data_IF_363583225267
#
_entry.id   IF_363583225267
#
_cell.length_a   1.000
_cell.length_b   1.000
_cell.length_c   1.000
_cell.angle_alpha   90.00
_cell.angle_beta   90.00
_cell.angle_gamma   90.00
#
_symmetry.space_group_name_H-M   'P 1'
#
loop_
_entity.id
_entity.type
_entity.pdbx_description
1 polymer ?
#
# COMPACT_ATOMS: atom_id res chain seq x y z
N UNK A 1 35.93 77.97 -27.75
CA UNK A 1 36.45 77.33 -27.25
C UNK A 1 35.96 76.98 -25.57
N UNK A 2 35.16 76.56 -25.25
CA UNK A 2 34.42 75.50 -23.65
C UNK A 2 33.28 74.50 -23.88
N UNK A 3 34.02 73.38 -23.53
CA UNK A 3 33.04 72.23 -23.43
C UNK A 3 32.08 72.10 -22.66
N UNK A 4 30.52 71.68 -22.88
CA UNK A 4 29.60 71.48 -21.94
C UNK A 4 29.51 70.65 -22.32
N UNK A 5 29.54 69.26 -20.95
CA UNK A 5 28.86 68.03 -21.51
C UNK A 5 27.49 67.94 -20.98
N UNK A 6 26.97 67.15 -21.67
CA UNK A 6 25.50 66.94 -21.02
C UNK A 6 24.75 65.50 -21.56
N UNK A 7 24.64 64.95 -20.21
CA UNK A 7 25.19 63.42 -20.06
C UNK A 7 23.18 62.89 -20.18
N UNK A 8 23.07 62.10 -21.51
CA UNK A 8 22.17 61.27 -22.23
C UNK A 8 21.96 60.28 -21.01
N UNK A 9 20.72 60.03 -20.42
CA UNK A 9 20.84 58.79 -19.56
C UNK A 9 19.85 58.14 -20.11
N UNK A 10 20.37 56.65 -21.32
CA UNK A 10 19.66 55.78 -21.59
C UNK A 10 18.73 54.17 -20.57
N UNK A 11 17.81 54.82 -20.71
CA UNK A 11 16.66 53.59 -20.09
C UNK A 11 16.56 52.74 -20.75
N UNK A 12 17.20 51.38 -20.07
CA UNK A 12 16.99 49.69 -20.95
C UNK A 12 15.77 49.14 -19.91
N UNK A 13 15.17 48.66 -20.91
CA UNK A 13 13.65 48.30 -20.55
C UNK A 13 14.04 46.81 -20.66
N UNK A 14 13.98 46.23 -19.58
CA UNK A 14 14.11 44.88 -19.64
C UNK A 14 12.89 44.47 -19.91
N UNK A 15 12.48 43.54 -20.79
CA UNK A 15 10.81 42.94 -20.73
C UNK A 15 11.53 41.35 -19.89
N UNK A 16 11.07 41.69 -18.47
CA UNK A 16 10.25 40.22 -17.81
C UNK A 16 9.81 39.42 -18.50
N UNK A 17 10.03 37.32 -19.17
CA UNK A 17 9.04 36.54 -19.37
C UNK A 17 8.43 36.47 -17.95
N UNK A 18 6.68 36.70 -18.47
CA UNK A 18 5.98 35.89 -17.33
C UNK A 18 6.45 34.72 -16.90
N UNK A 19 6.34 33.88 -15.41
CA UNK A 19 6.40 33.14 -15.32
C UNK A 19 4.82 32.87 -15.30
N UNK A 20 4.88 31.23 -16.19
CA UNK A 20 3.24 30.95 -16.16
C UNK A 20 3.15 30.28 -14.42
N UNK A 21 2.52 31.09 -13.87
CA UNK A 21 1.69 30.77 -12.71
C UNK A 21 1.05 29.08 -12.84
N UNK A 22 1.83 27.97 -12.52
CA UNK A 22 0.95 26.97 -11.63
C UNK A 22 -0.58 27.10 -11.43
N UNK A 23 -1.20 27.00 -11.72
CA UNK A 23 -2.92 26.65 -11.58
C UNK A 23 -3.19 26.33 -10.33
N UNK A 24 -3.05 27.29 -8.84
CA UNK A 24 -3.26 25.87 -7.91
C UNK A 24 -4.43 25.87 -8.09
N UNK A 25 -5.03 24.14 -8.58
CA UNK A 25 -6.45 23.72 -8.96
C UNK A 25 -7.00 23.84 -7.17
N UNK A 26 -8.70 23.83 -7.47
CA UNK A 26 -9.36 24.07 -6.47
C UNK A 26 -9.13 22.81 -5.40
N UNK A 27 -9.09 22.80 -4.27
CA UNK A 27 -8.53 21.30 -3.30
C UNK A 27 -9.41 20.59 -3.34
N UNK A 28 -9.03 19.00 -4.09
CA UNK A 28 -9.87 18.32 -4.12
C UNK A 28 -10.59 17.85 -2.82
N UNK A 29 -11.61 17.83 -2.79
CA UNK A 29 -12.41 17.50 -1.86
C UNK A 29 -12.77 15.95 -1.48
N UNK A 30 -12.74 15.46 -1.34
CA UNK A 30 -12.95 14.04 -0.73
C UNK A 30 -14.02 13.60 0.15
N UNK A 31 -15.12 13.10 0.06
CA UNK A 31 -15.69 12.37 0.66
C UNK A 31 -15.30 11.23 1.70
N UNK A 32 -16.03 11.30 2.63
CA UNK A 32 -15.96 10.21 4.31
C UNK A 32 -15.87 9.28 4.23
N UNK A 33 -17.14 8.98 3.12
CA UNK A 33 -17.22 7.71 2.52
C UNK A 33 -17.37 7.60 1.11
N UNK A 34 -17.26 6.36 0.76
CA UNK A 34 -17.45 5.90 -0.94
C UNK A 34 -18.25 4.42 -0.59
N UNK A 35 -19.34 4.63 -1.56
CA UNK A 35 -19.77 3.19 -2.11
C UNK A 35 -18.60 2.86 -3.07
N UNK A 36 -18.75 1.69 -3.30
CA UNK A 36 -17.72 0.84 -4.20
C UNK A 36 -18.80 -0.10 -5.09
N UNK A 37 -19.46 -0.02 -6.63
CA UNK A 37 -20.36 -0.77 -6.85
C UNK A 37 -19.87 -1.52 -8.09
N UNK A 38 -19.35 -2.64 -8.11
CA UNK A 38 -18.37 -4.06 -9.11
C UNK A 38 -18.92 -4.89 -8.42
N UNK A 39 -19.68 -6.17 -9.39
CA UNK A 39 -19.73 -7.49 -8.81
C UNK A 39 -18.06 -8.37 -8.44
N UNK A 40 -17.85 -9.03 -7.28
CA UNK A 40 -17.19 -9.38 -7.48
C UNK A 40 -15.64 -8.50 -7.23
N UNK A 41 -15.82 -7.16 -6.62
CA UNK A 41 -14.53 -6.50 -6.59
C UNK A 41 -13.74 -6.60 -5.76
N UNK A 42 -14.15 -7.38 -4.38
CA UNK A 42 -13.15 -7.77 -3.40
C UNK A 42 -12.03 -7.09 -3.34
N UNK A 43 -11.43 -6.00 -2.94
CA UNK A 43 -10.65 -4.81 -3.11
C UNK A 43 -9.99 -5.54 -1.69
N UNK A 44 -8.67 -5.32 -1.53
CA UNK A 44 -7.35 -5.70 -0.55
C UNK A 44 -6.55 -4.50 -0.24
N UNK A 45 -5.64 -4.24 -1.49
CA UNK A 45 -4.78 -2.98 -1.06
C UNK A 45 -5.89 -1.91 -1.73
N UNK A 46 -5.64 -1.17 -0.67
CA UNK A 46 -6.07 0.83 -1.53
C UNK A 46 -4.48 1.68 -1.03
N UNK A 47 -3.93 2.31 -1.70
CA UNK A 47 -3.04 3.52 -1.83
C UNK A 47 -4.02 4.35 -2.71
N UNK A 48 -3.81 6.24 -2.01
CA UNK A 48 -3.67 7.30 -2.93
C UNK A 48 -2.49 7.61 -3.72
N UNK A 49 -2.88 7.99 -5.08
CA UNK A 49 -2.22 8.44 -6.29
C UNK A 49 -2.20 9.95 -5.65
N UNK A 50 -1.56 10.55 -4.88
CA UNK A 50 -1.19 12.20 -4.32
C UNK A 50 -1.60 13.29 -5.99
N UNK A 51 -0.78 12.55 -7.02
CA UNK A 51 -0.83 13.27 -8.27
C UNK A 51 -1.29 13.62 -8.95
N UNK A 52 -2.49 12.32 -9.43
CA UNK A 52 -3.36 12.49 -10.05
C UNK A 52 -4.98 12.54 -9.16
N UNK A 53 -4.62 12.45 -7.72
CA UNK A 53 -5.82 12.59 -7.06
C UNK A 53 -6.83 11.35 -7.11
N UNK A 54 -6.27 10.29 -6.76
CA UNK A 54 -7.53 9.23 -6.71
C UNK A 54 -6.88 7.51 -5.73
N UNK A 55 -7.52 6.91 -5.54
CA UNK A 55 -7.26 6.04 -4.77
C UNK A 55 -7.18 4.98 -6.10
N UNK A 56 -6.10 3.72 -5.47
CA UNK A 56 -6.10 2.94 -6.29
C UNK A 56 -6.39 1.89 -5.46
N UNK A 57 -6.91 0.54 -6.01
CA UNK A 57 -7.63 -0.38 -5.37
C UNK A 57 -7.15 -1.93 -6.36
N UNK A 58 -6.57 -2.69 -5.38
CA UNK A 58 -6.27 -4.41 -6.00
C UNK A 58 -7.70 -4.63 -6.11
N UNK A 59 -8.11 -5.44 -6.89
CA UNK A 59 -9.22 -6.61 -6.80
C UNK A 59 -8.63 -7.94 -6.84
N UNK A 60 -8.59 -8.59 -5.75
CA UNK A 60 -8.49 -10.18 -5.63
C UNK A 60 -9.04 -11.32 -6.52
N UNK A 61 -10.32 -10.81 -6.71
CA UNK A 61 -11.07 -12.08 -7.59
C UNK A 61 -10.67 -11.53 -9.06
N UNK A 62 -10.59 -10.26 -9.42
CA UNK A 62 -10.91 -9.65 -11.23
C UNK A 62 -9.12 -9.96 -11.77
N UNK A 63 -8.49 -9.90 -10.53
CA UNK A 63 -7.19 -9.82 -10.91
C UNK A 63 -6.45 -8.70 -11.70
N UNK A 64 -7.00 -7.53 -11.40
CA UNK A 64 -7.15 -5.81 -11.70
C UNK A 64 -6.62 -4.81 -10.58
N UNK A 65 -5.83 -3.25 -10.88
CA UNK A 65 -5.87 -2.31 -10.22
C UNK A 65 -6.91 -1.56 -10.52
N UNK A 66 -8.07 -0.97 -9.68
CA UNK A 66 -9.03 0.07 -10.21
C UNK A 66 -8.50 0.99 -9.75
N UNK A 67 -9.01 2.72 -10.37
CA UNK A 67 -8.89 3.63 -9.76
C UNK A 67 -10.34 4.29 -9.66
N UNK A 68 -10.14 5.19 -8.12
CA UNK A 68 -11.96 5.77 -7.70
C UNK A 68 -11.27 7.16 -7.12
N UNK A 69 -11.72 7.99 -8.13
CA UNK A 69 -11.64 9.45 -8.62
C UNK A 69 -12.54 10.03 -7.37
N UNK A 70 -12.66 11.09 -6.76
CA UNK A 70 -12.69 11.91 -5.83
C UNK A 70 -14.21 12.02 -5.87
N UNK A 71 -15.58 11.67 -6.85
CA UNK A 71 -16.46 11.54 -7.10
C UNK A 71 -17.15 10.30 -6.99
N UNK A 72 -16.35 8.84 -6.58
CA UNK A 72 -16.31 7.82 -6.38
C UNK A 72 -16.68 6.95 -7.55
N UNK A 73 -16.16 7.45 -9.01
CA UNK A 73 -16.34 6.83 -10.07
C UNK A 73 -15.42 5.93 -10.36
N UNK A 74 -15.67 4.50 -10.27
CA UNK A 74 -14.08 3.75 -10.65
C UNK A 74 -14.31 3.38 -11.88
N UNK A 75 -13.02 2.90 -12.66
CA UNK A 75 -12.12 2.69 -13.92
C UNK A 75 -11.57 1.51 -13.74
N UNK A 76 -11.21 0.65 -14.39
CA UNK A 76 -10.16 -0.12 -14.26
C UNK A 76 -8.79 0.47 -14.57
N UNK A 77 -7.62 0.62 -13.76
CA UNK A 77 -6.33 1.53 -14.25
C UNK A 77 -5.18 0.75 -15.02
N UNK A 78 -5.02 -0.30 -13.91
CA UNK A 78 -3.99 -1.33 -14.79
C UNK A 78 -4.21 -2.79 -14.59
N UNK A 79 -3.64 -3.68 -15.98
CA UNK A 79 -3.81 -5.17 -16.30
C UNK A 79 -3.26 -5.43 -16.48
N UNK A 80 -2.76 -6.87 -16.38
CA UNK A 80 -1.65 -7.86 -16.89
C UNK A 80 -2.45 -9.07 -16.86
N UNK A 81 -2.03 -10.06 -17.93
CA UNK A 81 -2.38 -11.31 -18.25
C UNK A 81 -1.58 -12.20 -16.99
N UNK A 82 -0.96 -11.46 -16.49
CA UNK A 82 0.21 -12.18 -15.35
C UNK A 82 -0.37 -11.86 -14.06
N UNK A 83 -0.95 -10.73 -14.02
CA UNK A 83 -1.65 -9.98 -12.80
C UNK A 83 -2.46 -10.85 -12.59
N UNK A 84 -2.94 -12.29 -11.37
CA UNK A 84 -3.62 -13.47 -11.12
C UNK A 84 -4.22 -12.57 -9.50
N UNK A 85 -4.11 -12.53 -9.03
CA UNK A 85 -4.78 -12.31 -7.66
C UNK A 85 -3.78 -11.34 -6.91
N UNK A 86 -3.81 -10.08 -7.48
CA UNK A 86 -3.17 -8.62 -6.76
C UNK A 86 -3.25 -8.35 -5.28
N UNK A 87 -2.47 -8.78 -4.33
CA UNK A 87 -2.69 -7.99 -2.74
C UNK A 87 -3.00 -6.61 -3.10
N UNK A 88 -1.72 -6.35 -1.77
CA UNK A 88 -0.86 -4.75 -1.80
C UNK A 88 -0.62 -4.33 -2.75
N UNK A 89 -0.81 -2.72 -3.06
CA UNK A 89 -0.53 -1.61 -3.81
C UNK A 89 0.09 -0.50 -3.15
N UNK A 90 1.17 -0.28 -4.42
CA UNK A 90 1.58 1.15 -3.29
C UNK A 90 2.17 2.52 -4.62
N UNK A 91 1.73 3.49 -4.47
CA UNK A 91 1.88 4.79 -5.20
C UNK A 91 3.25 5.10 -4.93
N UNK A 92 4.48 5.40 -5.77
CA UNK A 92 5.33 5.90 -6.03
C UNK A 92 6.14 6.72 -6.21
N UNK A 93 5.04 7.96 -5.83
CA UNK A 93 5.13 9.17 -6.09
C UNK A 93 6.49 9.43 -7.14
N UNK A 94 7.18 9.60 -6.30
CA UNK A 94 8.37 10.08 -6.93
C UNK A 94 9.45 9.04 -7.59
N UNK A 95 8.91 8.00 -7.86
CA UNK A 95 9.48 7.46 -9.84
C UNK A 95 8.39 7.39 -10.23
N UNK A 96 6.88 7.76 -10.58
CA UNK A 96 5.92 7.33 -11.14
C UNK A 96 5.65 5.90 -11.13
N UNK A 97 5.76 5.41 -10.15
CA UNK A 97 5.16 3.93 -10.37
C UNK A 97 4.23 3.44 -9.28
N UNK A 98 3.30 2.76 -10.08
CA UNK A 98 2.17 1.46 -9.22
C UNK A 98 3.35 0.40 -9.03
N UNK A 99 3.35 -0.10 -7.81
CA UNK A 99 3.98 -1.27 -7.67
C UNK A 99 2.47 -2.38 -7.22
N UNK A 100 2.36 -3.60 -7.10
CA UNK A 100 1.54 -4.06 -6.97
C UNK A 100 2.27 -5.78 -6.45
N UNK A 101 1.90 -6.46 -5.30
CA UNK A 101 2.32 -7.49 -4.98
C UNK A 101 0.95 -8.69 -6.04
N UNK A 102 1.53 -9.64 -6.16
CA UNK A 102 0.79 -10.86 -7.14
C UNK A 102 1.14 -12.19 -6.62
N UNK A 103 -0.17 -12.67 -6.46
CA UNK A 103 0.34 -14.42 -5.87
C UNK A 103 -0.87 -15.07 -6.36
N UNK A 104 -1.47 -16.32 -6.12
CA UNK A 104 -2.73 -16.83 -6.81
C UNK A 104 -2.84 -18.07 -5.64
N UNK A 105 -4.22 -17.55 -4.99
CA UNK A 105 -4.74 -18.76 -3.53
C UNK A 105 -5.57 -19.68 -4.31
N UNK A 106 -5.82 -19.63 -5.90
CA UNK A 106 -7.59 -20.66 -6.11
C UNK A 106 -8.62 -19.87 -6.00
N UNK A 107 -8.93 -18.63 -5.48
CA UNK A 107 -10.07 -17.73 -6.03
C UNK A 107 -10.43 -16.93 -6.68
N UNK A 108 -9.00 -16.24 -7.37
CA UNK A 108 -9.33 -15.66 -8.71
C UNK A 108 -10.04 -15.69 -9.44
N UNK A 109 -10.69 -15.18 -10.19
CA UNK A 109 -11.34 -15.61 -11.56
C UNK A 109 -10.41 -15.80 -12.95
N UNK A 110 -9.35 -15.44 -12.39
CA UNK A 110 -7.96 -15.82 -13.17
C UNK A 110 -6.94 -17.00 -12.81
N UNK A 111 -7.54 -17.36 -12.15
CA UNK A 111 -7.00 -18.77 -11.25
C UNK A 111 -7.10 -19.94 -12.02
N UNK A 112 -6.14 -20.96 -12.36
CA UNK A 112 -6.20 -22.02 -12.67
C UNK A 112 -5.78 -23.19 -11.74
N UNK A 113 -5.68 -24.42 -12.21
CA UNK A 113 -5.35 -25.37 -11.46
C UNK A 113 -4.04 -25.47 -11.16
N UNK A 114 -3.00 -25.16 -12.29
CA UNK A 114 -1.73 -25.20 -12.39
C UNK A 114 -1.03 -23.66 -12.00
N UNK A 115 -1.92 -23.09 -11.91
CA UNK A 115 -1.51 -21.43 -11.28
C UNK A 115 -1.14 -21.58 -9.87
N UNK A 116 -2.78 -21.96 -9.09
CA UNK A 116 -3.00 -22.12 -7.55
C UNK A 116 -1.88 -22.34 -7.25
N UNK A 117 -1.28 -21.79 -5.99
CA UNK A 117 -0.64 -21.68 -5.21
C UNK A 117 1.07 -21.63 -5.61
N UNK A 118 1.49 -21.15 -7.02
CA UNK A 118 2.37 -21.54 -7.53
C UNK A 118 2.81 -19.74 -7.80
N UNK A 119 2.07 -19.19 -7.62
CA UNK A 119 1.92 -17.15 -8.14
C UNK A 119 2.85 -16.70 -7.08
N UNK A 120 4.08 -16.00 -7.35
CA UNK A 120 4.85 -14.96 -6.50
C UNK A 120 5.44 -14.02 -7.02
N UNK A 121 5.08 -12.73 -7.62
CA UNK A 121 5.51 -11.74 -8.47
C UNK A 121 4.97 -10.41 -7.75
N UNK A 122 5.31 -9.52 -8.33
CA UNK A 122 5.44 -8.04 -7.99
C UNK A 122 5.50 -7.44 -9.75
N UNK A 123 4.15 -7.07 -10.13
CA UNK A 123 4.34 -5.96 -11.33
C UNK A 123 4.36 -4.73 -10.75
N UNK A 124 4.67 -4.02 -11.71
CA UNK A 124 5.42 -2.49 -11.79
C UNK A 124 4.40 -1.84 -12.75
N UNK A 125 3.74 -0.95 -12.64
CA UNK A 125 2.56 -0.31 -13.76
C UNK A 125 3.45 1.59 -13.22
N UNK A 126 2.93 2.26 -14.62
CA UNK A 126 3.41 3.48 -14.89
C UNK A 126 2.39 4.00 -14.27
N UNK A 127 2.57 5.00 -12.93
CA UNK A 127 1.50 5.37 -12.05
C UNK A 127 0.23 6.65 -12.83
N UNK A 128 1.32 7.63 -13.86
CA UNK A 128 0.27 8.10 -15.02
C UNK A 128 -0.81 7.24 -15.67
N UNK A 129 -0.25 6.13 -16.70
CA UNK A 129 -1.06 5.78 -17.57
C UNK A 129 -1.32 4.50 -17.55
N UNK A 130 -1.00 3.77 -16.10
CA UNK A 130 -1.35 2.65 -15.49
C UNK A 130 -0.56 1.09 -16.80
N UNK A 131 0.15 1.58 -17.46
CA UNK A 131 0.95 0.67 -18.80
C UNK A 131 1.86 -0.30 -17.61
N UNK A 132 2.05 -1.44 -18.05
CA UNK A 132 3.09 -2.41 -17.63
C UNK A 132 4.42 -1.92 -18.02
N UNK A 133 5.22 -1.56 -16.58
CA UNK A 133 6.84 -1.55 -16.72
C UNK A 133 7.07 -2.92 -16.49
N UNK A 134 7.22 -3.51 -15.61
CA UNK A 134 8.16 -4.81 -15.00
C UNK A 134 7.19 -5.76 -14.24
N UNK A 135 7.52 -7.23 -14.57
CA UNK A 135 7.11 -8.19 -13.85
C UNK A 135 8.20 -8.84 -13.51
N UNK A 136 8.18 -8.81 -11.99
CA UNK A 136 9.17 -9.25 -11.23
C UNK A 136 9.16 -10.90 -10.93
N UNK A 137 9.31 -11.96 -11.06
CA UNK A 137 9.46 -13.31 -10.41
C UNK A 137 9.97 -13.25 -9.11
N UNK A 138 9.17 -14.17 -7.85
CA UNK A 138 10.00 -13.90 -6.65
C UNK A 138 9.46 -15.63 -6.44
N UNK A 139 9.54 -16.24 -7.53
CA UNK A 139 9.41 -18.18 -6.98
C UNK A 139 10.96 -18.53 -6.86
N UNK A 140 11.89 -17.82 -7.43
CA UNK A 140 13.24 -18.61 -6.40
C UNK A 140 13.68 -17.99 -5.12
N UNK A 141 13.26 -17.35 -4.38
CA UNK A 141 13.28 -16.90 -2.99
C UNK A 141 12.10 -17.53 -2.37
N UNK A 142 11.15 -17.88 -2.91
CA UNK A 142 10.27 -18.77 -2.11
C UNK A 142 10.14 -19.96 -1.81
N UNK A 143 9.52 -20.70 -0.69
CA UNK A 143 9.57 -22.19 -0.98
C UNK A 143 8.34 -22.53 -2.04
N UNK A 144 8.66 -24.06 -2.70
CA UNK A 144 8.16 -24.72 -3.82
C UNK A 144 6.70 -24.43 -3.64
N UNK A 145 6.12 -24.44 -2.91
CA UNK A 145 4.82 -24.05 -2.87
C UNK A 145 4.16 -22.84 -1.82
N UNK A 146 2.97 -22.35 -1.62
CA UNK A 146 2.36 -21.46 -0.20
C UNK A 146 3.76 -20.55 -0.25
N UNK A 147 3.76 -19.29 -1.33
CA UNK A 147 4.39 -18.24 -1.60
C UNK A 147 3.07 -17.23 -1.46
N UNK A 148 2.39 -15.98 -0.90
CA UNK A 148 1.48 -14.70 -1.07
C UNK A 148 2.04 -13.61 -0.71
N UNK A 149 2.84 -12.96 -1.63
CA UNK A 149 3.68 -11.65 -1.63
C UNK A 149 2.43 -10.82 -1.01
N UNK A 150 2.31 -9.89 0.02
CA UNK A 150 0.87 -9.70 0.88
C UNK A 150 1.48 -8.00 0.17
N UNK A 151 2.22 -7.22 1.54
CA UNK A 151 2.09 -5.82 1.14
C UNK A 151 3.43 -5.46 1.05
N UNK A 152 3.47 -3.88 0.61
CA UNK A 152 4.64 -3.30 -0.19
C UNK A 152 4.38 -1.90 0.84
N UNK A 153 5.92 -1.57 1.14
CA UNK A 153 7.27 -0.50 1.37
C UNK A 153 7.59 -0.60 0.90
N UNK A 154 7.95 1.18 0.23
CA UNK A 154 8.86 1.76 0.09
C UNK A 154 10.46 2.63 0.62
N UNK A 155 11.24 1.95 0.39
CA UNK A 155 12.50 3.30 1.37
C UNK A 155 12.76 4.49 0.61
N UNK A 156 13.42 5.19 0.79
CA UNK A 156 13.57 6.47 0.30
C UNK A 156 14.59 6.40 -0.77
N UNK A 157 15.41 5.41 -0.49
CA UNK A 157 16.51 5.29 -2.13
C UNK A 157 15.23 4.59 -2.92
N UNK A 158 13.73 4.30 -3.03
CA UNK A 158 13.06 3.69 -3.89
C UNK A 158 13.07 2.01 -3.86
N UNK A 159 13.97 0.94 -2.79
CA UNK A 159 13.62 -0.04 -2.88
C UNK A 159 12.41 -0.62 -2.43
N UNK A 160 12.20 -1.38 -2.84
CA UNK A 160 10.88 -2.01 -2.54
C UNK A 160 10.90 -3.50 -1.62
N UNK A 161 10.19 -3.06 -0.72
CA UNK A 161 10.28 -4.22 0.65
C UNK A 161 8.75 -5.35 0.45
N UNK A 162 8.47 -5.98 0.54
CA UNK A 162 7.29 -7.20 0.63
C UNK A 162 7.34 -8.42 1.01
N UNK A 163 6.57 -8.43 2.36
CA UNK A 163 6.22 -9.43 3.09
C UNK A 163 4.96 -10.65 2.29
N UNK A 164 5.80 -11.85 2.84
CA UNK A 164 5.12 -13.23 2.29
C UNK A 164 4.42 -13.41 3.26
N UNK A 165 2.95 -13.92 2.81
CA UNK A 165 2.05 -14.19 4.30
C UNK A 165 2.01 -15.97 4.12
N UNK A 166 2.73 -16.62 3.32
CA UNK A 166 3.51 -17.96 4.10
C UNK A 166 4.46 -18.66 3.73
N UNK A 167 5.52 -17.48 3.90
CA UNK A 167 6.55 -17.70 3.64
C UNK A 167 7.49 -16.54 4.77
N UNK A 168 8.72 -17.21 5.28
CA UNK A 168 9.24 -16.49 6.91
C UNK A 168 10.16 -15.30 6.26
N UNK A 169 9.80 -14.38 5.02
CA UNK A 169 10.73 -13.38 4.47
C UNK A 169 9.88 -12.24 4.08
N UNK A 170 10.63 -11.47 4.22
CA UNK A 170 11.10 -10.12 3.46
C UNK A 170 11.47 -10.05 2.46
N UNK A 171 10.68 -9.37 1.27
CA UNK A 171 11.63 -9.60 -0.10
C UNK A 171 12.13 -7.98 -0.42
N UNK A 172 13.14 -8.25 -0.84
CA UNK A 172 13.60 -6.72 -1.33
C UNK A 172 13.85 -6.63 -2.85
N UNK A 173 13.28 -5.72 -3.53
CA UNK A 173 13.48 -5.00 -4.53
C UNK A 173 14.01 -3.84 -5.25
N UNK A 174 15.54 -4.44 -5.42
CA UNK A 174 16.02 -2.75 -6.40
C UNK A 174 15.56 -1.86 -6.93
N UNK A 175 16.30 -0.51 -7.60
CA UNK A 175 15.95 0.12 -8.33
C UNK A 175 15.67 -0.38 -9.91
N UNK A 176 16.62 -0.98 -10.27
CA UNK A 176 16.68 -1.98 -11.04
C UNK A 176 15.91 -3.24 -11.13
N UNK A 177 14.93 -3.23 -10.22
CA UNK A 177 14.10 -4.55 -10.09
C UNK A 177 15.15 -5.94 -10.09
N UNK A 178 15.96 -5.54 -9.56
CA UNK A 178 16.39 -6.89 -8.73
C UNK A 178 16.05 -7.39 -7.64
N UNK A 179 15.08 -8.77 -8.01
CA UNK A 179 14.62 -9.14 -6.19
C UNK A 179 15.64 -10.49 -5.33
N UNK A 180 15.70 -10.10 -4.11
CA UNK A 180 16.75 -10.76 -2.95
C UNK A 180 15.48 -11.28 -1.99
N UNK A 181 16.16 -11.64 -0.90
CA UNK A 181 15.07 -11.55 0.20
C UNK A 181 16.38 -10.91 1.40
N UNK A 182 15.78 -10.12 2.06
CA UNK A 182 16.09 -8.80 2.86
C UNK A 182 15.99 -9.35 3.85
N UNK A 183 15.18 -9.68 4.52
CA UNK A 183 14.60 -10.59 6.03
C UNK A 183 14.21 -11.94 5.92
N UNK A 184 14.62 -12.24 6.86
CA UNK A 184 14.20 -14.28 7.11
C UNK A 184 14.37 -14.30 8.49
N UNK A 185 13.21 -14.94 9.23
CA UNK A 185 13.36 -15.03 10.59
C UNK A 185 12.74 -15.84 11.44
N UNK A 186 12.59 -17.16 12.18
CA UNK A 186 11.70 -17.51 12.72
C UNK A 186 10.65 -17.01 13.55
N UNK A 187 10.73 -15.93 13.88
CA UNK A 187 9.54 -14.82 14.54
C UNK A 187 8.29 -15.01 13.06
N UNK A 188 8.99 -14.55 11.65
CA UNK A 188 7.93 -14.82 10.45
C UNK A 188 6.87 -15.99 9.78
N UNK A 189 7.96 -17.40 10.22
CA UNK A 189 7.35 -18.53 10.40
C UNK A 189 5.66 -18.16 10.49
N UNK A 190 4.86 -18.50 9.85
CA UNK A 190 3.51 -18.79 9.80
C UNK A 190 2.95 -19.74 10.60
N UNK A 191 2.35 -19.90 11.51
CA UNK A 191 1.44 -21.10 11.62
C UNK A 191 0.90 -22.01 11.13
N UNK A 192 0.55 -23.17 10.47
CA UNK A 192 0.42 -24.16 9.54
C UNK A 192 -1.29 -23.40 9.16
N UNK A 193 -1.07 -22.99 8.08
CA UNK A 193 -2.36 -23.48 7.76
C UNK A 193 -3.02 -22.11 7.51
N UNK A 194 -2.36 -21.00 8.19
CA UNK A 194 -2.49 -19.34 8.52
C UNK A 194 -1.84 -18.65 7.64
N UNK A 195 -2.81 -17.09 7.76
CA UNK A 195 -1.99 -16.07 7.02
C UNK A 195 -0.76 -15.53 8.29
N UNK A 196 0.30 -15.83 7.73
CA UNK A 196 2.16 -14.63 8.71
C UNK A 196 1.92 -13.46 8.28
N UNK A 197 3.11 -12.84 7.83
CA UNK A 197 3.19 -11.44 7.79
C UNK A 197 2.31 -11.15 6.96
N UNK A 198 2.15 -10.01 7.22
CA UNK A 198 0.73 -8.51 6.36
C UNK A 198 1.35 -7.59 5.96
N UNK A 199 0.71 -6.70 6.51
CA UNK A 199 0.68 -5.22 6.44
C UNK A 199 2.16 -4.70 6.83
N UNK A 200 3.04 -3.79 5.84
CA UNK A 200 4.53 -3.39 6.41
C UNK A 200 4.81 -1.68 5.55
N UNK A 201 5.17 -1.15 6.56
CA UNK A 201 5.51 0.36 6.37
C UNK A 201 6.99 0.57 6.21
N UNK A 202 7.22 1.32 5.91
CA UNK A 202 8.84 2.03 5.99
C UNK A 202 8.41 3.41 6.81
N UNK A 203 9.15 3.15 8.13
CA UNK A 203 9.12 4.08 8.98
C UNK A 203 10.18 5.16 8.55
N UNK A 204 10.02 6.89 8.94
CA UNK A 204 10.96 7.71 8.23
C UNK A 204 12.67 7.78 9.27
N UNK A 205 12.53 7.10 10.43
CA UNK A 205 13.75 7.04 10.95
C UNK A 205 14.63 5.74 10.56
N UNK A 206 14.45 4.90 8.98
CA UNK A 206 15.14 3.95 8.84
C UNK A 206 14.77 2.31 9.39
N UNK A 207 13.39 1.86 9.29
CA UNK A 207 13.26 1.04 9.43
C UNK A 207 11.98 0.08 9.32
N UNK A 208 11.82 -1.16 8.84
CA UNK A 208 10.21 -1.24 8.76
C UNK A 208 9.53 -1.77 9.60
N UNK A 209 8.33 -1.68 9.53
CA UNK A 209 7.43 -2.00 10.67
C UNK A 209 6.83 -3.17 9.61
N UNK A 210 6.52 -4.32 10.25
CA UNK A 210 5.53 -5.29 9.94
C UNK A 210 4.48 -5.82 10.86
N UNK A 211 3.23 -6.30 10.69
CA UNK A 211 2.57 -7.23 10.91
C UNK A 211 2.48 -8.37 10.90
N UNK A 212 2.12 -9.75 11.86
CA UNK A 212 1.81 -10.82 11.59
C UNK A 212 0.52 -11.10 11.82
N UNK A 213 -0.45 -11.62 11.17
CA UNK A 213 -1.86 -11.97 11.10
C UNK A 213 -2.02 -13.06 12.35
N UNK A 214 -1.38 -14.42 12.51
CA UNK A 214 -1.94 -15.58 13.43
C UNK A 214 -1.23 -15.33 14.55
N UNK A 215 0.07 -14.42 14.81
CA UNK A 215 0.57 -14.58 16.04
C UNK A 215 -0.11 -12.97 16.57
N UNK A 216 -0.72 -12.37 16.19
CA UNK A 216 -1.11 -10.44 16.66
C UNK A 216 -0.19 -9.92 17.42
N UNK A 217 1.25 -9.73 16.04
CA UNK A 217 2.31 -9.19 16.57
C UNK A 217 2.80 -7.80 15.42
N UNK A 218 3.24 -6.54 15.85
CA UNK A 218 4.28 -6.20 15.15
C UNK A 218 5.51 -6.34 15.52
N UNK A 219 6.39 -6.77 14.53
CA UNK A 219 7.74 -6.83 14.42
C UNK A 219 8.10 -5.11 13.63
N UNK A 220 9.88 -5.01 14.49
CA UNK A 220 10.30 -3.82 13.99
C UNK A 220 11.49 -4.43 13.15
N UNK A 221 11.77 -3.95 12.01
CA UNK A 221 13.27 -4.81 11.42
C UNK A 221 14.26 -3.86 10.68
N UNK A 222 15.26 -3.98 11.38
CA UNK A 222 16.24 -3.00 10.99
C UNK A 222 16.81 -2.88 9.57
N UNK A 223 16.80 -1.77 8.96
CA UNK A 223 17.29 -2.02 7.05
C UNK A 223 18.96 -1.56 7.30
N UNK A 224 19.78 -1.64 8.35
CA UNK A 224 20.90 -1.69 8.49
C UNK A 224 21.90 -3.35 8.83
N UNK A 225 20.90 -3.58 9.37
CA UNK A 225 20.96 -5.52 9.63
C UNK A 225 19.36 -6.07 9.77
N UNK A 226 19.32 -6.54 8.64
CA UNK A 226 18.12 -7.02 8.21
C UNK A 226 17.63 -8.66 9.23
N UNK A 227 18.81 -8.95 9.94
CA UNK A 227 18.38 -10.12 10.70
C UNK A 227 17.70 -9.63 12.15
N UNK A 228 17.89 -8.10 12.60
CA UNK A 228 17.78 -7.77 14.00
C UNK A 228 16.45 -7.54 13.48
N UNK A 229 15.44 -8.15 14.26
CA UNK A 229 13.92 -8.71 13.70
C UNK A 229 13.94 -8.24 15.85
N UNK A 230 13.11 -7.70 16.08
CA UNK A 230 12.43 -7.57 17.56
C UNK A 230 10.68 -7.04 17.77
N UNK A 231 9.98 -7.39 18.79
CA UNK A 231 8.58 -7.41 18.56
C UNK A 231 8.55 -5.94 19.19
N UNK A 232 7.42 -4.90 19.04
CA UNK A 232 7.16 -4.15 19.29
C UNK A 232 5.82 -4.34 20.59
N UNK A 233 6.24 -3.45 21.60
CA UNK A 233 5.51 -4.43 23.19
C UNK A 233 4.12 -3.07 23.42
N UNK A 234 3.52 -3.12 24.12
CA UNK A 234 2.45 -2.27 24.70
C UNK A 234 0.89 -2.42 23.59
N UNK A 235 0.92 -3.26 23.04
CA UNK A 235 -0.21 -3.52 21.49
C UNK A 235 -1.19 -4.26 21.83
N UNK A 236 -2.42 -4.38 21.79
CA UNK A 236 -3.22 -5.29 21.56
C UNK A 236 -4.05 -5.25 20.42
N UNK A 237 -4.04 -6.22 19.91
CA UNK A 237 -5.27 -6.82 18.49
C UNK A 237 -5.10 -8.33 18.72
N UNK A 238 -5.82 -9.12 17.72
CA UNK A 238 -6.15 -10.21 17.23
C UNK A 238 -6.13 -10.91 15.71
N UNK A 239 -6.35 -9.71 14.71
CA UNK A 239 -6.10 -10.70 13.73
C UNK A 239 -5.63 -8.97 12.39
N UNK A 240 -4.56 -8.66 12.78
CA UNK A 240 -4.17 -7.55 12.16
C UNK A 240 -3.82 -8.02 10.20
N UNK A 241 -3.93 -6.88 9.63
CA UNK A 241 -3.95 -7.05 7.92
C UNK A 241 -2.91 -6.26 7.50
N UNK A 242 -3.53 -4.90 7.05
CA UNK A 242 -2.80 -3.75 6.55
C UNK A 242 -2.57 -2.84 7.66
N UNK A 243 -1.13 -2.30 7.19
CA UNK A 243 -0.86 -0.90 8.22
C UNK A 243 -0.55 0.16 7.45
N UNK A 244 -0.90 1.61 8.08
CA UNK A 244 -0.29 3.06 7.45
C UNK A 244 0.12 3.63 8.53
N UNK A 245 1.03 4.95 7.75
CA UNK A 245 1.58 5.59 9.03
C UNK A 245 0.54 7.18 8.85
N UNK A 246 0.01 7.52 9.74
CA UNK A 246 -0.60 8.67 9.58
C UNK A 246 0.52 10.46 9.01
N UNK A 247 0.63 11.44 8.78
CA UNK A 247 1.18 12.39 8.62
C UNK A 247 2.25 12.66 10.07
N UNK A 248 1.79 12.31 11.22
CA UNK A 248 2.45 12.04 12.41
C UNK A 248 3.46 10.92 12.86
N UNK A 249 3.26 10.44 11.67
CA UNK A 249 4.23 9.20 11.46
C UNK A 249 3.92 7.91 13.15
N UNK A 250 2.42 8.08 13.88
CA UNK A 250 1.65 7.21 14.00
C UNK A 250 0.67 5.93 12.86
N UNK A 251 1.26 4.94 13.81
CA UNK A 251 0.76 3.54 12.86
C UNK A 251 -0.50 3.69 12.78
N UNK A 252 -1.39 3.17 11.73
CA UNK A 252 -2.68 2.92 11.98
C UNK A 252 -2.89 1.13 11.32
N UNK A 253 -3.40 0.81 12.51
CA UNK A 253 -3.11 -1.13 12.33
C UNK A 253 -4.94 -0.99 12.39
N UNK A 254 -5.00 -2.07 10.89
CA UNK A 254 -5.96 -1.90 10.24
C UNK A 254 -6.52 -3.77 10.85
N UNK A 255 -7.29 -4.17 11.56
CA UNK A 255 -7.67 -5.36 11.68
C UNK A 255 -8.96 -5.96 11.33
N UNK A 256 -8.39 -7.27 10.59
CA UNK A 256 -9.47 -7.41 9.49
C UNK A 256 -10.98 -8.72 10.58
N UNK A 257 -11.37 -8.68 9.27
CA UNK A 257 -12.37 -9.63 9.83
C UNK A 257 -12.80 -11.06 10.33
N UNK A 258 -11.35 -11.59 10.58
CA UNK A 258 -11.30 -12.70 11.38
C UNK A 258 -10.93 -12.24 13.03
N UNK A 259 -10.83 -11.33 13.07
CA UNK A 259 -10.58 -10.18 14.09
C UNK A 259 -12.48 -9.55 14.63
N UNK A 260 -12.17 -8.36 15.20
CA UNK A 260 -13.47 -7.54 15.18
C UNK A 260 -14.03 -6.50 14.21
N UNK A 261 -12.53 -6.84 13.37
CA UNK A 261 -12.99 -5.69 11.90
C UNK A 261 -12.90 -3.97 12.60
N UNK A 262 -11.82 -3.91 13.15
CA UNK A 262 -11.16 -2.60 13.79
C UNK A 262 -10.21 -1.78 13.01
N UNK A 263 -10.23 -0.68 12.96
CA UNK A 263 -8.72 0.31 13.12
C UNK A 263 -8.12 1.19 14.54
N UNK A 264 -7.20 0.56 14.53
CA UNK A 264 -6.66 1.18 15.62
C UNK A 264 -5.28 2.48 15.42
N UNK A 265 -4.90 2.85 15.96
CA UNK A 265 -3.98 4.34 15.74
C UNK A 265 -2.72 3.95 17.01
N UNK A 266 -2.20 4.02 16.58
CA UNK A 266 -0.88 3.70 17.75
C UNK A 266 0.66 4.63 17.57
N UNK A 267 1.09 5.34 18.42
CA UNK A 267 1.57 6.24 19.01
C UNK A 267 3.06 5.60 20.19
N UNK A 268 4.30 5.86 19.33
CA UNK A 268 5.68 5.36 20.16
C UNK A 268 6.52 6.44 20.49
N UNK A 269 7.05 6.75 21.32
CA UNK A 269 8.33 7.67 21.64
C UNK A 269 9.29 7.46 21.64
N UNK A 270 9.82 5.97 21.61
CA UNK A 270 11.25 4.77 22.05
C UNK A 270 11.32 4.37 20.58
N UNK A 271 10.96 4.65 19.53
CA UNK A 271 11.74 4.38 18.20
C UNK A 271 10.72 2.95 18.22
N UNK A 272 9.74 2.76 18.41
CA UNK A 272 8.92 1.44 18.34
C UNK A 272 9.38 -0.12 19.25
N UNK A 273 10.18 0.28 20.14
CA UNK A 273 10.11 -0.09 21.42
C UNK A 273 8.67 -1.02 21.91
N UNK A 274 8.35 0.23 22.21
CA UNK A 274 6.93 0.25 22.67
C UNK A 274 6.11 0.97 21.93
N UNK A 275 4.25 0.91 22.37
CA UNK A 275 3.40 1.69 21.51
C UNK A 275 2.30 1.49 22.33
N UNK A 276 2.00 2.73 22.26
CA UNK A 276 0.20 3.23 22.95
C UNK A 276 -1.00 3.51 22.32
N UNK A 277 -1.84 2.75 22.10
CA UNK A 277 -2.81 2.78 21.60
C UNK A 277 -3.29 3.96 22.04
N UNK A 278 -3.46 5.34 20.76
CA UNK A 278 -4.05 6.81 21.16
C UNK A 278 -5.71 6.65 20.28
N UNK A 279 -6.05 6.10 19.59
CA UNK A 279 -7.59 5.68 18.62
C UNK A 279 -8.20 4.44 18.31
N UNK A 280 -9.18 4.68 18.25
CA UNK A 280 -10.07 3.15 17.75
C UNK A 280 -11.26 3.38 17.02
N UNK A 281 -11.23 3.43 15.31
CA UNK A 281 -12.60 3.14 15.31
C UNK A 281 -13.27 1.78 14.66
N UNK A 282 -14.51 1.26 15.04
CA UNK A 282 -15.02 0.33 14.83
C UNK A 282 -15.85 0.46 13.59
N UNK A 283 -15.56 -0.52 13.10
CA UNK A 283 -15.49 -0.36 11.07
C UNK A 283 -16.88 -2.15 11.13
N UNK A 284 -16.50 -3.19 11.72
CA UNK A 284 -17.62 -4.16 12.16
C UNK A 284 -16.75 -5.39 11.61
N UNK A 285 -17.16 -6.47 12.33
CA UNK A 285 -16.18 -7.94 11.72
C UNK A 285 -16.68 -8.04 10.08
N UNK A 286 -18.35 -8.34 10.36
CA UNK A 286 -18.28 -8.14 8.70
C UNK A 286 -18.05 -7.19 7.49
N UNK A 287 -17.77 -6.23 7.75
CA UNK A 287 -17.24 -5.54 6.83
C UNK A 287 -15.72 -5.98 5.69
N UNK A 288 -15.02 -6.67 6.74
CA UNK A 288 -13.34 -7.78 6.69
C UNK A 288 -12.88 -6.47 6.05
N UNK A 289 -12.26 -4.71 6.80
CA UNK A 289 -11.32 -4.28 7.11
C UNK A 289 -9.83 -5.09 6.50
N UNK A 290 -9.41 -4.30 5.29
CA UNK A 290 -7.92 -4.95 5.15
C UNK A 290 -6.87 -4.21 5.64
N UNK A 291 -6.71 -2.71 4.47
CA UNK A 291 -5.72 -1.66 4.53
C UNK A 291 -6.10 -0.42 4.44
N UNK A 292 -5.25 0.57 4.67
CA UNK A 292 -5.44 1.53 5.05
C UNK A 292 -4.82 2.65 4.13
N UNK A 293 -5.17 3.63 3.59
CA UNK A 293 -4.41 4.84 3.24
C UNK A 293 -4.71 6.32 3.63
N UNK A 294 -3.59 6.75 3.68
CA UNK A 294 -3.85 8.37 3.95
C UNK A 294 -3.42 9.08 2.35
N UNK A 295 -5.09 9.86 2.01
CA UNK A 295 -4.99 11.24 1.34
C UNK A 295 -4.53 12.29 1.17
N UNK A 296 -4.70 13.28 0.14
CA UNK A 296 -4.08 14.45 -0.12
C UNK A 296 -4.82 15.48 1.07
N UNK A 297 -6.21 15.18 1.97
CA UNK A 297 -6.41 15.65 2.98
C UNK A 297 -6.07 15.31 4.35
N UNK A 298 -4.85 14.74 4.52
CA UNK A 298 -4.24 13.84 5.81
C UNK A 298 -4.82 12.96 6.49
N UNK A 299 -6.09 12.32 6.24
CA UNK A 299 -6.65 11.27 6.93
C UNK A 299 -6.55 9.97 6.00
N UNK A 300 -6.72 9.31 7.05
CA UNK A 300 -6.63 8.25 6.94
C UNK A 300 -8.26 7.55 6.36
N UNK A 301 -7.83 6.86 4.91
CA UNK A 301 -9.33 5.70 4.57
C UNK A 301 -9.02 4.65 4.83
N UNK A 302 -10.15 3.45 4.76
CA UNK A 302 -9.85 1.84 5.09
C UNK A 302 -10.70 1.48 4.08
N UNK A 303 -10.23 0.58 3.61
CA UNK A 303 -11.00 0.06 2.58
C UNK A 303 -11.88 -1.25 2.87
N UNK A 304 -12.91 -1.27 3.33
CA UNK A 304 -14.00 -2.75 3.35
C UNK A 304 -14.10 -3.96 2.24
N UNK A 305 -13.44 -4.95 2.68
CA UNK A 305 -13.19 -5.56 1.38
C UNK A 305 -14.66 -6.86 1.34
N UNK A 306 -14.95 -7.10 2.52
CA UNK A 306 -15.64 -8.46 1.95
C UNK A 306 -15.18 -9.42 1.97
N UNK A 307 -13.86 -9.86 2.00
CA UNK A 307 -13.35 -10.82 1.76
C UNK A 307 -13.69 -12.11 2.75
N UNK A 308 -14.55 -11.87 3.80
CA UNK A 308 -15.25 -13.03 4.26
C UNK A 308 -16.14 -14.26 3.70
N UNK A 309 -16.55 -12.95 2.53
CA UNK A 309 -17.46 -13.69 1.59
C UNK A 309 -16.86 -14.55 0.42
N UNK A 310 -15.70 -13.80 -0.15
CA UNK A 310 -14.80 -14.36 -1.75
C UNK A 310 -14.42 -15.75 -1.12
N UNK A 311 -13.72 -15.80 0.31
CA UNK A 311 -13.01 -17.27 0.95
C UNK A 311 -14.10 -18.19 1.80
N UNK A 312 -15.63 -17.39 1.72
CA UNK A 312 -16.75 -18.66 1.88
C UNK A 312 -17.66 -18.90 0.64
N UNK A 313 -16.70 -18.67 -0.50
CA UNK A 313 -17.43 -19.10 -2.05
C UNK A 313 -18.05 -18.02 -2.71
N UNK A 314 -18.85 -16.99 -1.69
CA UNK A 314 -19.56 -15.99 -2.61
C UNK A 314 -18.53 -15.01 -3.64
N UNK A 315 -19.61 -14.99 -5.30
CA UNK A 315 -18.40 -14.31 -6.23
C UNK A 315 -19.42 -12.94 -6.69
N UNK A 316 -20.66 -12.92 -5.70
CA UNK A 316 -21.15 -12.19 -6.67
C UNK A 316 -21.84 -10.98 -5.45
N UNK A 317 -21.26 -10.56 -4.61
CA UNK A 317 -21.04 -9.58 -3.69
C UNK A 317 -20.39 -8.34 -4.43
N UNK A 318 -21.58 -7.38 -4.81
CA UNK A 318 -21.70 -6.03 -5.56
C UNK A 318 -20.99 -4.54 -4.90
N UNK A 319 -21.48 -4.78 -3.38
CA UNK A 319 -21.00 -3.15 -2.69
C UNK A 319 -19.63 -3.16 -1.86
N UNK A 320 -19.38 -2.78 -1.82
CA UNK A 320 -18.12 -2.44 -0.49
C UNK A 320 -17.56 -0.99 -1.01
N UNK A 321 -16.68 -0.56 0.31
CA UNK A 321 -16.85 0.66 0.97
C UNK A 321 -14.79 1.32 1.03
N UNK A 322 -14.62 2.39 0.87
CA UNK A 322 -13.74 3.14 1.80
C UNK A 322 -14.43 4.11 2.35
N UNK A 323 -13.87 4.08 3.60
CA UNK A 323 -14.11 5.09 4.66
C UNK A 323 -13.21 5.82 5.51
N UNK A 324 -13.60 7.40 5.49
CA UNK A 324 -12.59 7.79 6.26
C UNK A 324 -12.37 7.45 7.49
N UNK A 325 -11.95 7.25 8.71
CA UNK A 325 -11.10 7.07 9.91
C UNK A 325 -11.25 8.44 10.37
N UNK A 326 -11.78 8.64 11.59
CA UNK A 326 -11.39 10.02 12.33
C UNK A 326 -10.19 9.42 13.00
#
# INVERSE_FOLDING_TARGET
MKNTFFMLLCMVVSAGCDSEKKTSGTPVVLKGRYTLTETGLYPEGIDYDLNNGRFLLSSLYKGVVYSVNPKGEMAVFASSSKLVLPTGVFTDETRNRLIVANADLGVSQKSTASSAGTIASVSVFDLSSGALIKEIDLKNFTPNKGSCPNDIAVDNEGNIYITDSFAPNIYKIDLNYNASIFASSMLFTPAADKFGLNGIVFHPDGYLLAVKTDDAKLYKISLPVPSSVTEVKGMSFSSPDGIELDKNNNLVLVENGLGQGTAYTFSSSDKWKTAVKIKQTNIGKQEFPTTAAMASDGNIYVVNSKLGELLSGDRSQSIYTIQKID
#
